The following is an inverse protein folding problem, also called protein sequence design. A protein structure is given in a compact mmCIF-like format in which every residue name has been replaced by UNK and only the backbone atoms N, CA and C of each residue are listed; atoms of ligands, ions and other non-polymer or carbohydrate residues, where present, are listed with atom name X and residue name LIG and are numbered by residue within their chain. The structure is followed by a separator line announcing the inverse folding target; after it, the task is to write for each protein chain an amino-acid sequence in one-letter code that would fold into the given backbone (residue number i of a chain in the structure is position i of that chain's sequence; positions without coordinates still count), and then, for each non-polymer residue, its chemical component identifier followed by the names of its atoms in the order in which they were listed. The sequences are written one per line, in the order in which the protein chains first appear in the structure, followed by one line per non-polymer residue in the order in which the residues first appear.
data_IF_354496018835
#
_entry.id   IF_354496018835
#
_cell.length_a   1.000
_cell.length_b   1.000
_cell.length_c   1.000
_cell.angle_alpha   90.00
_cell.angle_beta   90.00
_cell.angle_gamma   90.00
#
_symmetry.space_group_name_H-M   'P 1'
#
loop_
_entity.id
_entity.type
_entity.pdbx_description
1 polymer ?
#
# COMPACT_ATOMS: atom_id res chain seq x y z
N UNK A 1 -6.15 -30.91 -9.15
CA UNK A 1 -5.30 -30.19 -10.10
C UNK A 1 -5.15 -28.65 -10.03
N UNK A 2 -6.13 -27.84 -9.41
CA UNK A 2 -6.17 -26.49 -9.17
C UNK A 2 -4.68 -26.02 -8.32
N UNK A 3 -4.77 -26.96 -7.09
CA UNK A 3 -3.37 -25.89 -6.27
C UNK A 3 -1.67 -26.42 -6.82
N UNK A 4 -1.97 -27.66 -7.27
CA UNK A 4 -0.92 -28.05 -8.24
C UNK A 4 -0.17 -27.10 -8.96
N UNK A 5 -1.05 -26.15 -10.30
CA UNK A 5 -1.43 -25.46 -11.31
C UNK A 5 -0.48 -24.02 -10.08
N UNK A 6 -1.62 -23.65 -9.09
CA UNK A 6 -1.24 -22.06 -8.29
C UNK A 6 0.55 -22.56 -8.01
N UNK A 7 0.78 -23.74 -6.59
CA UNK A 7 1.79 -23.71 -6.51
C UNK A 7 3.16 -23.56 -7.87
N UNK A 8 3.28 -23.89 -8.87
CA UNK A 8 3.97 -24.29 -9.91
C UNK A 8 3.95 -22.37 -10.45
N UNK A 9 2.85 -22.31 -10.78
CA UNK A 9 2.62 -20.43 -11.01
C UNK A 9 3.59 -19.20 -10.23
N UNK A 10 3.42 -20.13 -8.52
CA UNK A 10 4.13 -19.44 -7.25
C UNK A 10 5.51 -19.34 -7.40
N UNK A 11 5.65 -20.67 -7.50
CA UNK A 11 7.02 -21.18 -7.24
C UNK A 11 7.87 -20.34 -8.90
N UNK A 12 7.26 -20.65 -10.16
CA UNK A 12 7.56 -19.72 -10.94
C UNK A 12 8.34 -18.17 -10.87
N UNK A 13 7.19 -17.55 -9.81
CA UNK A 13 7.48 -16.36 -10.28
C UNK A 13 8.49 -16.16 -9.15
N UNK A 14 8.54 -17.35 -7.94
CA UNK A 14 9.58 -16.94 -6.81
C UNK A 14 10.49 -17.20 -7.55
N UNK A 15 11.18 -18.06 -7.90
CA UNK A 15 11.83 -18.63 -8.89
C UNK A 15 13.15 -17.62 -9.80
N UNK A 16 11.74 -16.99 -10.65
CA UNK A 16 11.85 -15.59 -11.08
C UNK A 16 12.36 -14.53 -10.82
N UNK A 17 12.12 -14.10 -9.20
CA UNK A 17 12.03 -13.10 -8.88
C UNK A 17 13.88 -13.12 -8.13
N UNK A 18 14.01 -14.58 -7.88
CA UNK A 18 15.21 -14.99 -7.95
C UNK A 18 16.50 -14.53 -8.40
N UNK A 19 16.27 -15.13 -9.51
CA UNK A 19 17.15 -14.77 -10.35
C UNK A 19 17.39 -13.65 -10.68
N UNK A 20 15.99 -12.57 -11.00
CA UNK A 20 16.73 -10.87 -11.22
C UNK A 20 16.97 -9.95 -10.12
N UNK A 21 16.93 -10.65 -8.72
CA UNK A 21 17.68 -10.22 -7.73
C UNK A 21 19.09 -10.90 -8.14
N UNK A 22 19.41 -11.77 -8.23
CA UNK A 22 20.76 -12.15 -8.47
C UNK A 22 21.72 -11.43 -9.46
N UNK A 23 20.64 -11.62 -10.32
CA UNK A 23 21.34 -10.54 -11.49
C UNK A 23 21.59 -9.31 -11.11
N UNK A 24 20.66 -8.56 -10.78
CA UNK A 24 21.04 -7.23 -9.90
C UNK A 24 21.89 -6.97 -9.21
N UNK A 25 22.00 -8.12 -8.50
CA UNK A 25 22.61 -7.50 -7.08
C UNK A 25 24.84 -8.00 -8.33
N UNK A 26 24.76 -8.64 -8.91
CA UNK A 26 25.86 -9.24 -9.71
C UNK A 26 26.32 -7.86 -10.60
N UNK A 27 25.03 -7.24 -11.36
CA UNK A 27 24.94 -6.01 -11.69
C UNK A 27 25.92 -4.92 -11.10
N UNK A 28 25.66 -5.06 -9.98
CA UNK A 28 25.90 -3.72 -8.87
C UNK A 28 27.11 -4.04 -8.33
N UNK A 29 27.83 -5.19 -8.93
CA UNK A 29 29.01 -5.26 -8.53
C UNK A 29 29.36 -5.96 -6.96
N UNK A 30 28.43 -6.82 -6.64
CA UNK A 30 27.97 -7.63 -5.45
C UNK A 30 28.73 -6.68 -4.49
N UNK A 31 28.87 -5.68 -3.93
CA UNK A 31 28.55 -4.61 -3.05
C UNK A 31 27.18 -4.49 -2.64
N UNK A 32 26.94 -4.17 -1.63
CA UNK A 32 25.93 -3.22 -1.07
C UNK A 32 25.96 -1.65 -1.17
N UNK A 33 24.87 -1.11 -1.66
CA UNK A 33 25.43 0.34 -2.01
C UNK A 33 25.65 0.89 -1.07
N UNK A 34 26.57 1.75 -1.21
CA UNK A 34 27.10 2.63 0.33
C UNK A 34 26.19 4.01 0.25
N UNK A 35 26.21 4.79 1.30
CA UNK A 35 24.96 5.76 1.56
C UNK A 35 26.07 6.17 2.76
N UNK A 36 26.09 7.98 2.53
CA UNK A 36 26.60 9.25 3.27
C UNK A 36 25.14 9.21 4.87
N UNK A 37 26.12 9.57 5.64
CA UNK A 37 24.84 9.88 6.55
C UNK A 37 23.93 11.00 6.52
N UNK A 38 24.65 11.73 5.58
CA UNK A 38 23.52 12.75 5.27
C UNK A 38 22.14 12.13 4.40
N UNK A 39 22.40 10.82 3.78
CA UNK A 39 21.35 10.35 2.68
C UNK A 39 20.11 9.81 3.67
N UNK A 40 20.50 9.16 4.86
CA UNK A 40 19.61 8.28 6.13
C UNK A 40 20.65 8.68 7.35
N UNK A 41 20.10 9.69 8.04
CA UNK A 41 21.01 9.84 9.27
C UNK A 41 20.84 8.60 10.64
N UNK A 42 19.41 7.73 9.91
CA UNK A 42 18.45 7.08 11.19
C UNK A 42 19.61 5.67 10.86
N UNK A 43 20.10 5.52 9.73
CA UNK A 43 21.03 4.43 9.50
C UNK A 43 22.60 4.54 10.05
N UNK A 44 23.14 5.64 10.27
CA UNK A 44 24.19 6.26 10.44
C UNK A 44 24.02 6.02 12.01
N UNK A 45 23.21 6.10 13.14
CA UNK A 45 23.25 6.40 13.97
C UNK A 45 24.00 5.16 15.36
N UNK A 46 24.94 5.30 15.85
CA UNK A 46 25.11 4.70 16.85
C UNK A 46 24.52 3.31 17.97
N UNK A 47 23.18 4.31 17.73
CA UNK A 47 22.20 3.55 19.04
C UNK A 47 21.64 2.50 18.73
N UNK A 48 21.46 1.32 18.39
CA UNK A 48 20.50 0.10 18.05
C UNK A 48 19.25 0.65 18.35
N UNK A 49 18.78 1.26 19.66
CA UNK A 49 17.60 1.08 20.00
C UNK A 49 17.02 2.97 19.16
N UNK A 50 17.83 4.07 19.04
CA UNK A 50 17.54 5.33 17.87
C UNK A 50 17.13 4.77 16.46
N UNK A 51 17.95 3.65 15.86
CA UNK A 51 17.60 3.02 15.31
C UNK A 51 16.69 2.31 14.78
N UNK A 52 16.25 1.56 16.08
CA UNK A 52 15.05 0.89 16.00
C UNK A 52 13.99 1.74 15.62
N UNK A 53 13.59 2.24 16.76
CA UNK A 53 12.82 3.11 17.36
C UNK A 53 12.48 4.10 16.11
N UNK A 54 13.08 4.80 15.37
CA UNK A 54 13.47 5.78 13.92
C UNK A 54 12.48 4.59 13.14
N UNK A 55 13.37 3.95 12.56
CA UNK A 55 12.71 2.48 11.83
C UNK A 55 11.47 1.93 11.87
N UNK A 56 10.56 1.83 12.84
CA UNK A 56 9.72 1.77 12.98
C UNK A 56 8.27 2.99 13.06
N UNK A 57 9.06 4.03 13.01
CA UNK A 57 8.31 5.32 13.15
C UNK A 57 8.27 5.53 11.55
N UNK A 58 9.31 5.78 10.86
CA UNK A 58 9.14 5.87 9.50
C UNK A 58 7.97 5.18 8.76
N UNK A 59 7.37 4.29 9.08
CA UNK A 59 6.56 3.74 8.18
C UNK A 59 5.01 4.57 8.68
N UNK A 60 4.98 4.35 9.74
CA UNK A 60 3.86 4.97 10.61
C UNK A 60 3.62 6.60 9.51
N UNK A 61 4.92 7.44 9.61
CA UNK A 61 4.74 8.44 8.81
C UNK A 61 4.62 8.28 7.86
N UNK A 62 5.33 7.64 7.20
CA UNK A 62 4.95 7.51 5.17
C UNK A 62 3.30 6.96 5.17
N UNK A 63 2.54 6.19 5.76
CA UNK A 63 1.02 5.91 6.10
C UNK A 63 0.50 7.53 6.34
N UNK A 64 1.02 8.57 7.04
CA UNK A 64 0.67 9.99 7.48
C UNK A 64 0.58 10.22 6.26
N UNK A 65 1.46 10.20 5.30
CA UNK A 65 1.25 10.98 4.26
C UNK A 65 0.18 10.61 3.18
N UNK A 66 0.14 9.35 3.52
CA UNK A 66 -1.37 8.42 2.53
C UNK A 66 -2.04 9.22 2.96
N UNK A 67 -2.42 9.32 4.43
CA UNK A 67 -3.71 9.59 5.20
C UNK A 67 -4.13 11.15 4.70
N UNK A 68 -2.80 12.22 4.79
CA UNK A 68 -2.93 13.74 5.03
C UNK A 68 -1.71 13.88 3.90
N UNK A 69 -1.64 13.95 2.86
CA UNK A 69 -0.57 14.89 2.10
C UNK A 69 -0.66 16.06 2.39
N UNK A 70 -0.17 16.65 3.88
CA UNK A 70 -0.02 17.78 4.18
C UNK A 70 1.71 18.28 4.05
N UNK A 71 2.41 17.46 4.84
CA UNK A 71 4.09 18.46 4.09
C UNK A 71 4.47 17.06 3.25
N UNK A 72 4.95 17.82 1.88
CA UNK A 72 5.48 16.74 0.84
C UNK A 72 6.79 17.85 0.90
N UNK A 73 7.58 17.19 0.15
CA UNK A 73 8.95 17.66 0.29
C UNK A 73 9.88 16.87 -1.29
N UNK A 74 10.35 17.91 -1.90
CA UNK A 74 11.33 16.95 -3.18
C UNK A 74 12.56 16.49 -2.98
N UNK A 75 12.87 16.42 -1.12
CA UNK A 75 14.07 15.92 -0.22
C UNK A 75 13.25 15.54 0.90
N UNK A 76 14.33 14.41 1.35
CA UNK A 76 13.54 14.08 2.74
C UNK A 76 14.95 13.67 3.68
N UNK A 77 16.18 14.17 3.18
CA UNK A 77 17.27 13.86 3.35
C UNK A 77 17.77 14.76 4.68
N UNK A 78 19.17 14.12 5.09
CA UNK A 78 19.51 15.06 6.16
C UNK A 78 19.07 15.20 7.41
N UNK A 79 18.81 15.99 7.99
CA UNK A 79 18.12 16.40 9.30
C UNK A 79 16.49 16.59 9.33
N UNK A 80 15.81 16.67 7.79
CA UNK A 80 14.78 16.22 7.38
C UNK A 80 13.56 16.00 8.92
N UNK A 81 13.81 15.31 9.80
CA UNK A 81 13.24 14.05 10.23
C UNK A 81 13.98 14.02 11.63
N UNK A 82 13.43 14.70 12.95
CA UNK A 82 13.89 14.70 14.21
C UNK A 82 14.48 13.09 14.50
N UNK A 83 15.74 12.10 15.14
CA UNK A 83 15.60 10.68 15.56
C UNK A 83 15.10 10.40 16.45
N UNK A 84 14.26 9.46 16.68
CA UNK A 84 13.27 9.02 17.74
C UNK A 84 15.02 7.96 18.42
N UNK A 85 15.18 9.15 20.10
CA UNK A 85 16.46 8.48 20.76
C UNK A 85 15.55 7.63 21.92
N UNK A 86 14.35 7.51 22.34
CA UNK A 86 14.19 7.57 23.78
C UNK A 86 12.90 7.34 23.28
N UNK A 87 12.41 5.82 24.66
CA UNK A 87 11.15 5.42 24.27
C UNK A 87 9.93 6.30 24.80
N UNK A 88 10.18 7.36 25.69
CA UNK A 88 9.02 8.30 26.42
C UNK A 88 8.93 9.32 25.25
N UNK A 89 9.37 9.47 23.80
CA UNK A 89 9.12 9.89 22.99
C UNK A 89 7.68 9.41 22.44
N UNK A 90 6.50 10.79 22.56
CA UNK A 90 5.42 10.99 22.47
C UNK A 90 5.06 10.37 20.87
N UNK A 91 6.11 10.59 20.26
CA UNK A 91 5.96 9.74 18.56
C UNK A 91 5.65 8.50 18.39
N UNK A 92 6.16 7.94 19.27
CA UNK A 92 6.00 6.27 19.60
C UNK A 92 4.68 5.92 20.21
N UNK A 93 3.82 7.28 20.10
CA UNK A 93 2.27 6.48 20.46
C UNK A 93 1.67 6.45 19.44
N UNK A 94 1.93 7.62 18.30
CA UNK A 94 1.96 7.16 16.75
C UNK A 94 2.16 5.73 16.46
N UNK A 95 3.44 5.89 16.30
CA UNK A 95 4.17 4.16 15.49
C UNK A 95 3.20 3.11 16.38
N UNK A 96 2.79 3.29 17.54
CA UNK A 96 1.90 1.93 18.38
C UNK A 96 0.37 1.92 17.72
N UNK A 97 0.27 3.10 17.62
CA UNK A 97 -1.58 3.21 16.75
C UNK A 97 -1.10 2.21 15.52
N UNK A 98 -0.45 3.20 14.53
CA UNK A 98 -0.44 2.51 13.54
C UNK A 98 -0.69 0.96 13.40
N UNK A 99 0.33 0.55 14.55
CA UNK A 99 0.85 -0.94 14.22
C UNK A 99 -0.33 -1.71 14.50
N UNK A 100 -0.90 -1.42 16.20
CA UNK A 100 -2.30 -1.87 16.11
C UNK A 100 -3.25 -1.81 15.33
N UNK A 101 -3.38 -0.62 14.43
CA UNK A 101 -4.65 -0.44 13.59
C UNK A 101 -4.40 -1.50 12.58
N UNK A 102 -3.20 -1.42 11.99
CA UNK A 102 -2.44 -2.42 11.18
C UNK A 102 -3.14 -3.89 11.40
N UNK A 103 -2.50 -4.64 12.44
CA UNK A 103 -2.58 -5.73 13.46
C UNK A 103 -4.05 -6.16 13.60
N UNK A 104 -4.89 -5.21 14.21
CA UNK A 104 -6.45 -5.47 14.42
C UNK A 104 -6.94 -5.17 12.65
N UNK A 105 -6.74 -4.70 11.72
CA UNK A 105 -7.56 -5.09 10.67
C UNK A 105 -7.26 -6.37 9.86
N UNK A 106 -6.03 -6.90 9.89
CA UNK A 106 -5.28 -8.19 9.62
C UNK A 106 -5.85 -9.04 10.42
N UNK A 107 -5.71 -9.23 11.76
CA UNK A 107 -6.75 -10.07 12.68
C UNK A 107 -8.09 -10.04 12.20
N UNK A 108 -8.77 -8.89 12.30
CA UNK A 108 -9.95 -8.88 11.83
C UNK A 108 -10.61 -9.48 10.52
N UNK A 109 -9.76 -9.35 9.15
CA UNK A 109 -9.98 -10.30 7.88
C UNK A 109 -9.56 -11.46 8.12
N UNK A 110 -9.35 -11.89 8.72
CA UNK A 110 -8.86 -13.59 8.92
C UNK A 110 -9.82 -14.44 9.83
N UNK A 111 -9.83 -13.51 10.72
CA UNK A 111 -11.17 -14.36 11.86
C UNK A 111 -12.20 -14.38 11.17
N UNK A 112 -12.94 -13.75 10.50
CA UNK A 112 -13.85 -13.24 10.00
C UNK A 112 -13.89 -14.17 8.63
N UNK A 113 -13.41 -14.66 7.91
CA UNK A 113 -13.14 -15.67 6.67
C UNK A 113 -13.09 -17.34 7.18
N UNK A 114 -12.66 -17.56 8.49
CA UNK A 114 -12.76 -18.52 8.96
C UNK A 114 -14.16 -18.96 10.03
N UNK A 115 -14.60 -17.77 10.38
CA UNK A 115 -16.29 -17.92 10.32
C UNK A 115 -16.52 -18.19 9.67
N UNK A 116 -17.00 -17.40 8.39
CA UNK A 116 -17.45 -17.92 7.05
C UNK A 116 -17.58 -19.13 6.28
N UNK A 117 -16.50 -19.98 6.69
CA UNK A 117 -15.97 -21.11 6.15
C UNK A 117 -16.66 -22.03 6.79
N UNK A 118 -16.67 -21.85 8.40
CA UNK A 118 -16.68 -22.98 9.12
C UNK A 118 -18.68 -22.64 9.36
N UNK A 119 -19.65 -21.49 8.93
CA UNK A 119 -21.14 -21.82 8.02
C UNK A 119 -21.12 -22.13 7.04
N UNK A 120 -20.31 -22.35 6.17
CA UNK A 120 -20.59 -22.77 4.57
C UNK A 120 -20.30 -24.43 4.59
N UNK A 121 -19.88 -24.52 5.56
CA UNK A 121 -19.52 -26.16 5.53
C UNK A 121 -20.29 -26.80 6.56
N UNK A 122 -21.18 -26.21 7.68
CA UNK A 122 -22.11 -26.55 8.33
C UNK A 122 -23.44 -26.06 7.63
N UNK A 123 -23.59 -25.23 6.79
CA UNK A 123 -24.57 -25.16 5.59
C UNK A 123 -24.94 -25.75 4.57
N UNK A 124 -23.90 -26.56 4.18
CA UNK A 124 -23.95 -27.36 3.37
C UNK A 124 -23.98 -29.09 3.90
N UNK A 125 -23.36 -29.01 5.05
CA UNK A 125 -24.05 -30.36 5.98
C UNK A 125 -25.49 -30.45 5.63
N UNK A 126 -26.24 -29.09 6.34
CA UNK A 126 -27.72 -28.98 6.69
C UNK A 126 -28.51 -29.66 4.97
N UNK A 127 -28.08 -28.84 3.93
CA UNK A 127 -28.68 -29.53 2.82
C UNK A 127 -28.15 -31.08 2.51
N UNK A 128 -27.11 -31.54 2.75
CA UNK A 128 -27.25 -33.30 2.54
C UNK A 128 -27.79 -33.80 3.51
N UNK A 129 -28.12 -33.42 4.66
CA UNK A 129 -28.83 -34.10 5.72
C UNK A 129 -30.19 -34.25 5.17
N UNK A 130 -30.80 -32.89 4.32
CA UNK A 130 -32.08 -32.80 4.35
C UNK A 130 -32.94 -33.41 2.90
N UNK A 131 -32.56 -34.06 2.55
CA UNK A 131 -33.04 -35.61 1.76
C UNK A 131 -33.71 -36.91 2.66
N UNK A 132 -34.72 -36.12 3.58
CA UNK A 132 -35.67 -37.83 4.35
C UNK A 132 -37.13 -36.84 4.56
N UNK A 133 -37.74 -37.95 3.37
CA UNK A 133 -39.44 -38.51 3.04
C UNK A 133 -40.56 -37.52 3.53
N UNK A 134 -40.80 -36.98 2.41
CA UNK A 134 -42.11 -36.72 2.62
C UNK A 134 -43.18 -37.03 1.73
N UNK A 135 -43.86 -37.71 2.24
CA UNK A 135 -45.18 -38.62 1.09
C UNK A 135 -45.94 -37.05 0.36
N UNK A 136 -46.41 -37.52 -1.13
CA UNK A 136 -47.06 -36.99 -1.43
C UNK A 136 -47.00 -38.05 -2.78
N UNK A 137 -48.61 -38.42 -3.40
CA UNK A 137 -48.77 -39.65 -4.31
C UNK A 137 -48.37 -38.71 -5.79
N UNK A 138 -48.14 -39.41 -6.71
CA UNK A 138 -48.01 -39.19 -8.38
C UNK A 138 -47.55 -40.62 -8.93
N UNK A 139 -48.37 -40.52 -9.58
CA UNK A 139 -48.39 -42.08 -10.59
C UNK A 139 -47.29 -41.55 -11.57
N UNK A 140 -46.26 -42.72 -12.15
CA UNK A 140 -45.07 -42.25 -13.54
C UNK A 140 -43.77 -43.40 -13.39
N UNK A 141 -44.09 -44.33 -14.05
CA UNK A 141 -43.70 -45.20 -14.70
C UNK A 141 -42.59 -45.72 -14.22
N UNK A 142 -41.91 -47.06 -13.87
CA UNK A 142 -40.95 -47.81 -13.58
C UNK A 142 -39.97 -47.66 -15.49
N UNK A 143 -38.50 -47.54 -14.85
CA UNK A 143 -37.77 -47.67 -16.01
C UNK A 143 -36.39 -47.56 -15.17
N UNK A 144 -36.09 -49.26 -15.29
CA UNK A 144 -34.79 -50.01 -14.94
C UNK A 144 -33.48 -49.63 -15.79
N UNK A 145 -32.76 -49.18 -14.75
CA UNK A 145 -31.40 -49.41 -15.93
C UNK A 145 -30.10 -48.97 -14.82
N UNK A 146 -29.52 -50.30 -14.19
CA UNK A 146 -28.60 -50.64 -13.75
C UNK A 146 -27.36 -50.08 -14.04
N UNK A 147 -26.62 -48.73 -13.35
CA UNK A 147 -25.50 -48.25 -13.99
C UNK A 147 -24.55 -47.47 -12.47
N UNK A 148 -23.89 -47.92 -12.25
CA UNK A 148 -22.32 -47.98 -11.07
C UNK A 148 -21.84 -46.94 -11.93
N UNK A 149 -21.22 -45.20 -11.55
CA UNK A 149 -20.23 -44.97 -11.73
C UNK A 149 -19.96 -43.85 -11.10
N UNK A 150 -18.65 -44.09 -10.54
CA UNK A 150 -17.92 -43.75 -9.54
C UNK A 150 -17.71 -42.51 -10.20
N UNK A 151 -17.05 -41.19 -9.93
CA UNK A 151 -16.37 -40.28 -10.06
C UNK A 151 -16.31 -39.35 -11.10
N UNK A 152 -16.04 -37.85 -10.36
CA UNK A 152 -15.11 -36.70 -10.80
C UNK A 152 -15.93 -35.73 -11.43
N UNK A 153 -16.13 -34.20 -10.56
CA UNK A 153 -16.36 -33.34 -11.67
C UNK A 153 -15.57 -32.81 -12.77
N UNK A 154 -16.45 -33.32 -13.84
CA UNK A 154 -15.88 -32.98 -15.20
C UNK A 154 -17.02 -31.97 -15.55
N UNK A 155 -16.77 -30.51 -15.71
CA UNK A 155 -17.74 -29.62 -16.35
C UNK A 155 -18.41 -29.87 -17.02
N UNK A 156 -19.93 -30.04 -17.43
CA UNK A 156 -20.74 -30.67 -18.32
C UNK A 156 -21.22 -29.74 -18.81
N UNK A 157 -21.14 -29.26 -20.06
CA UNK A 157 -21.94 -28.53 -21.11
C UNK A 157 -23.02 -29.13 -20.92
N UNK A 158 -24.17 -28.41 -20.34
CA UNK A 158 -25.61 -28.78 -20.43
C UNK A 158 -26.07 -28.04 -21.97
N UNK A 159 -25.75 -28.74 -22.88
CA UNK A 159 -26.45 -28.50 -24.13
C UNK A 159 -28.05 -28.70 -24.13
N UNK A 160 -28.88 -28.01 -23.67
CA UNK A 160 -30.74 -28.28 -24.09
C UNK A 160 -30.41 -27.56 -24.95
N UNK A 161 -30.42 -28.04 -26.40
CA UNK A 161 -31.07 -27.81 -27.23
C UNK A 161 -32.42 -27.89 -27.23
N UNK A 162 -33.59 -27.01 -26.57
CA UNK A 162 -35.14 -26.11 -27.01
C UNK A 162 -34.81 -24.99 -27.59
N UNK A 163 -35.18 -24.90 -29.03
CA UNK A 163 -35.84 -23.79 -29.21
C UNK A 163 -34.79 -22.66 -30.22
N UNK A 164 -34.05 -23.02 -31.13
CA UNK A 164 -33.10 -22.01 -32.08
C UNK A 164 -32.38 -20.62 -31.54
N UNK A 165 -32.31 -20.21 -30.67
CA UNK A 165 -31.15 -19.88 -29.83
C UNK A 165 -30.48 -20.20 -28.92
N UNK A 166 -28.82 -19.62 -29.73
CA UNK A 166 -27.82 -20.22 -29.22
C UNK A 166 -27.60 -18.65 -27.96
N UNK A 167 -28.54 -18.87 -26.54
CA UNK A 167 -28.28 -18.15 -25.34
C UNK A 167 -26.42 -18.33 -24.98
N UNK A 168 -25.54 -17.56 -25.29
CA UNK A 168 -24.03 -17.99 -24.63
C UNK A 168 -24.32 -17.25 -23.24
N UNK A 169 -24.40 -18.10 -22.39
CA UNK A 169 -24.54 -17.96 -21.10
C UNK A 169 -22.61 -17.89 -20.71
N UNK A 170 -22.05 -16.28 -20.76
CA UNK A 170 -21.07 -16.04 -20.25
C UNK A 170 -21.08 -16.37 -18.66
N UNK A 171 -20.41 -17.97 -18.67
CA UNK A 171 -19.77 -17.72 -17.37
C UNK A 171 -18.81 -16.47 -17.03
N UNK A 172 -19.98 -15.50 -15.97
CA UNK A 172 -19.20 -14.30 -15.07
C UNK A 172 -18.33 -15.08 -14.05
N UNK A 173 -16.96 -15.00 -13.96
CA UNK A 173 -16.13 -15.01 -12.93
C UNK A 173 -16.74 -15.10 -11.89
N UNK A 174 -17.19 -15.66 -10.65
CA UNK A 174 -17.47 -14.71 -9.30
C UNK A 174 -16.54 -13.41 -9.07
N UNK A 175 -17.27 -12.54 -8.23
CA UNK A 175 -16.31 -11.45 -8.01
C UNK A 175 -16.03 -12.00 -6.56
N UNK A 176 -14.26 -11.39 -6.43
CA UNK A 176 -13.90 -11.70 -4.86
C UNK A 176 -14.59 -11.54 -4.14
N UNK A 177 -14.76 -12.17 -2.79
CA UNK A 177 -15.18 -11.78 -1.37
C UNK A 177 -15.04 -10.76 -0.92
N UNK A 178 -15.57 -9.85 -0.16
CA UNK A 178 -14.84 -8.81 0.80
C UNK A 178 -13.47 -8.88 1.71
N UNK A 179 -13.50 -10.65 2.10
CA UNK A 179 -12.16 -10.30 3.12
C UNK A 179 -11.05 -10.97 2.13
N UNK A 180 -11.29 -11.42 0.95
CA UNK A 180 -10.10 -11.67 -0.28
C UNK A 180 -9.69 -10.08 -0.56
N UNK A 181 -10.61 -9.60 -0.81
CA UNK A 181 -10.00 -8.36 -1.23
C UNK A 181 -9.11 -6.92 -0.06
N UNK A 182 -10.18 -7.69 1.24
CA UNK A 182 -9.45 -7.10 2.31
C UNK A 182 -7.62 -7.65 2.37
N UNK A 183 -7.61 -8.40 2.36
CA UNK A 183 -6.15 -9.41 2.35
C UNK A 183 -5.34 -8.94 1.15
N UNK A 184 -5.72 -8.77 0.10
CA UNK A 184 -4.73 -8.46 -0.93
C UNK A 184 -4.79 -7.12 -0.81
N UNK A 185 -5.60 -5.91 -0.31
CA UNK A 185 -5.18 -4.50 -0.01
C UNK A 185 -4.34 -4.50 1.47
N UNK A 186 -4.41 -5.79 1.85
CA UNK A 186 -3.30 -5.28 3.09
C UNK A 186 -2.05 -5.66 2.82
N UNK A 187 -2.14 -6.51 1.27
CA UNK A 187 -0.59 -7.37 1.23
C UNK A 187 0.13 -6.27 0.39
N UNK A 188 -0.68 -5.13 -0.69
CA UNK A 188 -0.27 -4.42 -1.73
C UNK A 188 -0.17 -3.42 -1.21
N UNK A 189 -0.84 -2.94 -0.03
CA UNK A 189 -0.28 -2.21 1.30
C UNK A 189 1.10 -2.14 1.83
N UNK A 190 1.70 -3.35 2.41
CA UNK A 190 2.61 -3.91 2.83
C UNK A 190 3.97 -4.38 2.40
N UNK A 191 3.25 -5.43 1.70
CA UNK A 191 4.79 -6.17 0.69
C UNK A 191 5.63 -5.28 0.06
N UNK A 192 5.07 -3.98 -1.46
CA UNK A 192 5.98 -3.39 -1.48
C UNK A 192 6.76 -2.38 -0.92
N UNK A 193 6.34 -1.93 0.27
CA UNK A 193 6.94 -1.38 0.83
C UNK A 193 7.54 -1.54 2.33
N UNK A 194 8.11 -3.01 2.32
CA UNK A 194 9.06 -3.30 3.34
C UNK A 194 10.36 -2.94 2.71
N UNK A 195 10.41 -3.25 1.57
CA UNK A 195 11.77 -2.83 1.33
C UNK A 195 12.51 -1.22 1.81
N UNK A 196 11.75 -0.25 1.52
CA UNK A 196 12.02 0.77 1.96
C UNK A 196 12.04 0.84 3.47
N UNK A 197 11.65 0.16 4.61
CA UNK A 197 11.46 0.22 6.28
C UNK A 197 12.35 0.44 6.74
N UNK A 198 13.37 0.18 6.11
CA UNK A 198 15.03 -0.03 6.61
C UNK A 198 15.16 -0.93 7.63
N UNK A 199 14.20 -2.28 8.17
CA UNK A 199 14.22 -3.00 9.00
C UNK A 199 15.26 -4.11 8.54
N UNK A 200 14.92 -4.64 7.16
CA UNK A 200 16.29 -5.31 7.22
C UNK A 200 17.47 -5.05 5.78
N UNK A 201 17.41 -4.06 5.65
CA UNK A 201 18.56 -3.40 5.50
C UNK A 201 18.07 -2.19 4.89
N UNK A 202 19.65 -1.18 4.81
CA UNK A 202 19.50 -0.01 4.54
C UNK A 202 19.22 0.50 3.54
N UNK A 203 18.70 1.68 3.43
CA UNK A 203 18.27 2.09 2.50
C UNK A 203 18.36 3.64 2.22
N UNK A 204 19.17 4.65 0.89
CA UNK A 204 19.92 5.60 0.82
C UNK A 204 18.84 6.72 1.46
N UNK A 205 17.63 6.61 1.91
CA UNK A 205 16.51 7.88 1.89
C UNK A 205 15.72 7.74 3.26
N UNK A 206 15.22 8.79 4.09
CA UNK A 206 14.18 8.68 5.34
C UNK A 206 13.21 8.65 4.65
N UNK A 207 12.47 9.37 4.38
CA UNK A 207 11.26 8.98 3.51
C UNK A 207 11.10 9.47 2.18
N UNK A 208 10.85 8.86 1.33
CA UNK A 208 10.29 8.50 -0.10
C UNK A 208 9.04 8.70 -0.72
N UNK A 209 8.57 9.74 -0.83
CA UNK A 209 6.67 9.91 -1.70
C UNK A 209 6.43 8.91 -2.64
N UNK A 210 7.20 8.18 -3.28
CA UNK A 210 8.01 7.43 -4.71
C UNK A 210 7.74 6.20 -3.91
N UNK A 211 7.72 5.65 -3.08
CA UNK A 211 7.90 4.27 -2.40
C UNK A 211 6.51 3.90 -1.67
N UNK A 212 5.63 5.18 -2.16
CA UNK A 212 4.09 4.92 -1.68
C UNK A 212 2.68 4.39 -2.66
N UNK A 213 3.39 4.64 -3.97
CA UNK A 213 2.49 4.67 -5.68
C UNK A 213 2.25 3.14 -5.15
N UNK A 214 2.39 2.11 -4.54
CA UNK A 214 2.03 1.08 -5.15
C UNK A 214 1.08 0.62 -3.89
N UNK A 215 1.98 0.86 -2.49
CA UNK A 215 1.10 0.74 -0.99
C UNK A 215 0.02 1.52 -1.20
N UNK A 216 -0.12 3.16 -2.07
CA UNK A 216 -1.33 3.70 -2.09
C UNK A 216 -2.86 2.82 -2.69
N UNK A 217 -2.04 1.95 -3.84
CA UNK A 217 -3.26 0.84 -4.85
C UNK A 217 -4.18 0.62 -3.50
N UNK A 218 -3.51 -0.31 -2.79
CA UNK A 218 -3.97 -0.69 -1.78
C UNK A 218 -4.64 -0.28 -0.52
N UNK A 219 -4.37 0.94 -0.04
CA UNK A 219 -4.60 1.41 0.43
C UNK A 219 -5.67 2.59 -0.20
N UNK A 220 -6.30 2.42 -1.26
CA UNK A 220 -7.38 3.28 -1.66
C UNK A 220 -8.48 1.88 -2.35
N UNK A 221 -8.20 0.61 -1.78
CA UNK A 221 -8.83 -0.22 -2.08
C UNK A 221 -9.35 -0.92 -0.63
N UNK A 222 -8.72 -0.58 0.23
CA UNK A 222 -9.24 -0.94 1.92
C UNK A 222 -10.26 0.36 2.22
N UNK A 223 -10.10 1.67 1.32
CA UNK A 223 -10.99 3.12 1.96
C UNK A 223 -12.41 2.29 0.77
N UNK A 224 -12.47 2.22 0.14
CA UNK A 224 -13.09 1.55 -1.07
C UNK A 224 -14.22 0.29 -0.29
N UNK A 225 -13.17 -0.50 0.19
CA UNK A 225 -14.63 -1.77 0.64
C UNK A 225 -14.71 -0.81 1.77
N UNK A 226 -13.97 -0.35 2.87
CA UNK A 226 -14.35 0.02 4.42
C UNK A 226 -15.72 1.35 3.88
N UNK A 227 -15.85 2.09 2.84
CA UNK A 227 -16.63 3.19 2.50
C UNK A 227 -18.17 2.32 2.13
N UNK A 228 -17.58 1.31 1.24
CA UNK A 228 -19.19 0.07 1.20
C UNK A 228 -20.14 -0.72 1.92
N UNK A 229 -18.84 -1.08 3.10
CA UNK A 229 -18.84 -1.29 4.25
C UNK A 229 -19.91 -0.80 5.34
N UNK A 230 -19.27 0.34 5.28
CA UNK A 230 -19.95 1.44 5.85
C UNK A 230 -21.64 1.87 5.44
N UNK A 231 -21.66 1.96 4.16
CA UNK A 231 -22.92 2.25 3.97
C UNK A 231 -23.81 1.57 3.82
N UNK A 232 -23.44 0.24 3.62
CA UNK A 232 -24.46 -0.76 3.57
C UNK A 232 -24.80 -1.15 5.27
N UNK A 233 -23.66 -0.86 6.09
CA UNK A 233 -24.40 -0.69 7.30
C UNK A 233 -25.63 0.38 7.86
N UNK A 234 -25.05 1.81 7.85
CA UNK A 234 -26.02 2.45 7.50
C UNK A 234 -27.44 2.49 7.00
N UNK A 235 -28.57 2.71 8.19
CA UNK A 235 -30.00 1.91 7.72
C UNK A 235 -30.38 3.09 7.32
N UNK A 236 -30.17 3.90 7.71
CA UNK A 236 -30.91 5.71 7.63
C UNK A 236 -30.22 5.76 6.06
N UNK A 237 -31.53 6.61 5.46
CA UNK A 237 -31.04 7.52 4.26
C UNK A 237 -30.47 8.76 4.42
N UNK A 238 -30.66 9.45 5.14
CA UNK A 238 -29.96 10.56 5.81
C UNK A 238 -28.49 10.00 5.65
N UNK A 239 -28.08 9.24 6.66
CA UNK A 239 -26.69 8.81 6.65
C UNK A 239 -25.93 8.26 5.80
N UNK A 240 -26.67 7.85 4.77
CA UNK A 240 -25.92 7.02 3.68
C UNK A 240 -25.60 8.44 2.87
N UNK A 241 -26.67 9.59 3.15
CA UNK A 241 -26.26 10.89 2.16
C UNK A 241 -25.15 11.32 2.46
N UNK A 242 -25.30 11.69 3.87
CA UNK A 242 -23.90 12.11 4.67
C UNK A 242 -22.67 11.36 3.86
N UNK A 243 -22.86 10.28 4.15
CA UNK A 243 -21.16 9.53 3.71
C UNK A 243 -20.82 10.23 1.98
N UNK A 244 -22.00 10.13 1.46
CA UNK A 244 -21.42 10.11 -0.01
C UNK A 244 -21.13 11.86 -0.07
N UNK A 245 -21.83 12.70 0.64
CA UNK A 245 -21.58 13.79 0.57
C UNK A 245 -20.01 14.13 1.12
N UNK A 246 -19.53 13.63 2.54
CA UNK A 246 -18.55 13.88 3.37
C UNK A 246 -17.80 13.35 1.88
N UNK A 247 -17.67 12.10 1.78
CA UNK A 247 -16.77 11.32 0.82
C UNK A 247 -16.47 12.04 -0.37
N UNK A 248 -17.43 12.60 -1.03
CA UNK A 248 -17.74 13.43 -2.34
C UNK A 248 -16.39 15.27 -1.88
N UNK A 249 -17.09 15.36 -0.87
CA UNK A 249 -16.04 16.97 -0.57
C UNK A 249 -15.12 16.37 -0.27
N UNK A 250 -14.27 15.81 0.58
CA UNK A 250 -12.80 15.02 0.39
C UNK A 250 -12.70 15.03 -0.64
N UNK A 251 -12.89 14.10 -2.02
CA UNK A 251 -12.22 14.22 -3.26
C UNK A 251 -11.76 15.45 -3.52
N UNK A 252 -13.11 16.59 -3.67
CA UNK A 252 -13.07 17.54 -4.23
C UNK A 252 -11.76 18.56 -3.66
N UNK A 253 -11.81 18.56 -1.83
CA UNK A 253 -10.70 19.17 -1.30
C UNK A 253 -9.19 18.60 -1.54
N UNK A 254 -8.84 17.35 -1.96
CA UNK A 254 -7.96 16.81 -1.78
C UNK A 254 -7.64 16.98 -3.48
N UNK A 255 -8.35 16.98 -4.42
CA UNK A 255 -8.12 17.12 -5.94
C UNK A 255 -7.90 18.58 -5.86
N UNK A 256 -8.11 19.61 -5.22
CA UNK A 256 -8.16 21.42 -4.92
C UNK A 256 -6.85 21.26 -4.36
N UNK A 257 -6.32 21.04 -3.13
CA UNK A 257 -4.73 20.55 -2.84
C UNK A 257 -4.06 19.91 -3.96
N UNK A 258 -4.07 19.06 -4.69
CA UNK A 258 -2.64 18.80 -5.94
C UNK A 258 -3.10 19.78 -7.15
N UNK A 259 -3.91 20.04 -7.39
CA UNK A 259 -3.90 21.78 -8.11
C UNK A 259 -2.96 22.91 -7.69
N UNK A 260 -3.33 22.83 -6.38
CA UNK A 260 -2.42 23.94 -6.03
C UNK A 260 -1.04 23.50 -5.73
N UNK A 261 -0.86 21.99 -5.13
CA UNK A 261 0.86 21.67 -4.76
C UNK A 261 1.15 21.09 -6.39
N UNK A 262 0.77 21.25 -7.83
CA UNK A 262 0.97 21.35 -8.77
C UNK A 262 1.62 22.93 -10.02
N UNK A 263 1.82 23.73 -8.53
CA UNK A 263 2.29 25.35 -8.83
C UNK A 263 3.44 24.98 -8.18
N UNK A 264 4.15 24.23 -7.13
CA UNK A 264 5.44 24.50 -6.95
C UNK A 264 6.44 23.39 -7.83
N UNK A 265 5.93 22.70 -8.95
CA UNK A 265 6.76 22.09 -9.85
C UNK A 265 6.60 22.77 -11.11
N UNK A 266 6.04 24.16 -11.09
CA UNK A 266 6.29 24.95 -12.66
C UNK A 266 7.86 25.44 -12.47
N UNK A 267 8.37 25.64 -12.07
CA UNK A 267 9.76 25.83 -11.78
C UNK A 267 10.94 25.43 -10.92
N UNK A 268 12.36 25.10 -10.88
CA UNK A 268 13.23 24.99 -10.07
C UNK A 268 13.07 25.62 -8.51
N UNK A 269 12.90 27.08 -8.98
CA UNK A 269 12.90 28.15 -7.81
C UNK A 269 11.54 27.78 -7.15
N UNK A 270 10.24 27.86 -6.99
CA UNK A 270 9.76 27.37 -6.94
C UNK A 270 9.42 26.02 -5.83
N UNK A 271 9.96 24.95 -6.56
CA UNK A 271 10.06 23.30 -5.99
C UNK A 271 11.04 23.64 -4.97
N UNK A 272 12.36 23.77 -4.69
CA UNK A 272 13.04 24.22 -3.52
C UNK A 272 12.60 25.40 -2.52
N UNK A 273 11.89 26.50 -3.03
CA UNK A 273 11.48 27.34 -1.95
C UNK A 273 10.61 26.47 -1.29
N UNK A 274 9.50 25.76 -1.89
CA UNK A 274 8.23 24.72 -0.80
C UNK A 274 9.19 23.74 -0.20
N UNK A 275 10.45 23.60 -0.28
CA UNK A 275 11.19 22.54 0.25
C UNK A 275 11.83 22.71 1.74
N UNK A 276 12.18 24.37 1.88
CA UNK A 276 12.47 24.96 2.39
C UNK A 276 12.61 24.45 4.20
N UNK A 277 11.36 24.29 4.22
CA UNK A 277 10.68 24.02 5.59
C UNK A 277 10.72 22.79 6.30
N UNK A 278 10.95 21.63 5.46
CA UNK A 278 11.54 20.37 5.35
C UNK A 278 12.59 20.21 5.70
N UNK A 279 13.49 20.93 4.40
CA UNK A 279 14.67 20.09 4.81
C UNK A 279 15.38 21.59 4.30
N UNK A 280 15.22 22.47 5.28
CA UNK A 280 15.91 23.69 4.99
C UNK A 280 17.56 23.92 3.80
N UNK A 281 18.31 23.28 4.87
CA UNK A 281 20.26 22.86 4.24
C UNK A 281 20.05 22.86 3.09
N UNK A 282 19.51 21.52 2.28
CA UNK A 282 19.26 21.10 0.84
C UNK A 282 18.72 22.16 -0.16
N UNK A 283 17.68 22.63 0.28
CA UNK A 283 16.82 23.23 -0.34
C UNK A 283 17.30 24.73 -0.30
N UNK A 284 18.27 25.35 0.19
CA UNK A 284 18.55 26.67 0.19
C UNK A 284 19.86 26.55 -0.89
N UNK A 285 20.21 25.07 -0.46
CA UNK A 285 21.67 25.12 -1.48
C UNK A 285 21.52 25.00 -2.59
N UNK A 286 20.45 23.80 -3.21
CA UNK A 286 19.76 24.04 -4.64
C UNK A 286 19.27 25.44 -4.74
N UNK A 287 18.70 26.05 -4.55
CA UNK A 287 18.12 27.38 -4.73
C UNK A 287 19.27 28.41 -5.25
N UNK A 288 20.37 28.37 -4.49
CA UNK A 288 21.37 29.20 -4.62
C UNK A 288 21.96 28.66 -5.99
N UNK A 289 22.04 27.26 -6.00
CA UNK A 289 22.56 27.05 -7.67
C UNK A 289 21.79 27.69 -8.70
N UNK A 290 20.24 27.39 -8.46
CA UNK A 290 19.45 28.09 -9.66
C UNK A 290 19.74 29.36 -9.39
N UNK A 291 19.70 30.25 -8.57
CA UNK A 291 19.64 31.57 -8.25
C UNK A 291 21.55 32.21 -9.40
N UNK A 292 22.19 31.47 -8.49
CA UNK A 292 23.42 31.66 -9.70
C UNK A 292 23.37 31.56 -11.05
N UNK A 293 23.10 30.46 -11.62
CA UNK A 293 22.66 30.16 -13.26
C UNK A 293 21.28 31.14 -13.73
N UNK A 294 20.71 31.85 -13.05
CA UNK A 294 20.08 32.84 -13.60
C UNK A 294 20.59 34.45 -13.36
N UNK A 295 22.07 33.97 -12.73
CA UNK A 295 22.74 35.57 -12.87
C UNK A 295 22.41 36.34 -11.50
N UNK A 296 21.20 35.58 -10.83
CA UNK A 296 21.52 36.69 -9.34
C UNK A 296 22.17 36.80 -8.44
N UNK A 297 23.39 36.72 -8.76
CA UNK A 297 24.61 36.27 -7.35
C UNK A 297 24.32 36.61 -6.18
N UNK A 298 23.85 37.69 -6.10
CA UNK A 298 24.19 38.36 -4.60
C UNK A 298 22.61 37.45 -3.40
N UNK A 299 21.78 37.39 -4.60
CA UNK A 299 20.85 36.19 -3.85
C UNK A 299 21.10 34.96 -3.80
N UNK A 300 22.01 34.49 -4.56
CA UNK A 300 22.72 32.85 -4.25
C UNK A 300 23.53 33.05 -3.83
N UNK A 301 24.44 34.15 -3.18
CA UNK A 301 25.24 34.22 -1.55
C UNK A 301 24.15 34.34 -0.66
N UNK A 302 23.39 34.89 -0.40
CA UNK A 302 22.73 34.46 1.04
C UNK A 302 21.76 33.46 1.27
N UNK A 303 21.60 32.73 -0.14
CA UNK A 303 21.02 31.52 -0.07
C UNK A 303 21.89 30.30 0.15
N UNK A 304 23.25 30.25 -0.53
CA UNK A 304 24.32 29.77 0.26
C UNK A 304 24.74 29.74 1.80
N UNK A 305 24.43 31.52 2.34
CA UNK A 305 24.80 31.58 3.62
C UNK A 305 23.47 30.78 4.80
N UNK A 306 22.02 30.88 4.18
CA UNK A 306 21.33 30.46 4.50
C UNK A 306 21.40 29.22 4.80
N UNK A 307 21.52 28.04 3.93
CA UNK A 307 21.93 26.46 4.12
C UNK A 307 23.01 26.54 4.43
N UNK A 308 24.03 27.36 4.65
CA UNK A 308 25.53 27.05 6.25
C UNK A 308 24.80 27.33 7.11
N UNK A 309 24.11 28.20 7.29
CA UNK A 309 23.39 28.18 8.91
C UNK A 309 22.58 27.37 9.80
N UNK A 310 22.07 26.36 8.52
CA UNK A 310 20.93 25.57 9.06
C UNK A 310 22.36 23.91 9.25
N UNK A 311 23.25 23.95 7.84
CA UNK A 311 24.35 22.43 8.06
C UNK A 311 25.43 23.55 7.85
N UNK A 312 26.38 23.64 8.94
CA UNK A 312 27.87 24.38 8.11
C UNK A 312 28.75 23.28 7.99
N UNK A 313 28.64 22.25 7.74
CA UNK A 313 29.51 21.35 7.63
C UNK A 313 28.64 20.62 5.50
N UNK A 314 28.84 21.56 4.70
CA UNK A 314 28.54 21.01 3.42
C UNK A 314 29.40 22.06 2.62
N UNK A 315 30.29 20.57 2.30
CA UNK A 315 31.25 21.22 1.25
C UNK A 315 31.01 21.67 -0.08
N UNK A 316 30.37 21.41 -0.60
CA UNK A 316 29.30 21.58 -2.30
C UNK A 316 28.92 22.86 -1.48
N UNK A 317 28.37 23.69 -0.67
CA UNK A 317 27.73 25.27 -0.46
C UNK A 317 29.20 25.69 0.10
N UNK A 318 30.16 25.50 0.36
CA UNK A 318 31.31 26.07 1.04
C UNK A 318 32.29 26.45 -0.54
N UNK A 319 32.11 25.65 -1.65
CA UNK A 319 32.92 25.90 -2.70
C UNK A 319 31.86 26.81 -3.87
N UNK A 320 31.03 26.94 -3.37
CA UNK A 320 29.96 27.59 -4.50
C UNK A 320 29.89 29.33 -3.74
N UNK A 321 30.39 29.44 -2.66
CA UNK A 321 30.26 30.44 -2.18
C UNK A 321 31.22 31.15 -2.06
#
# INVERSE_FOLDING_TARGET
RKPLQLLLNVSLLALWGVILLACRFYWMGNKPPNFSNSDNPAADSPSLLTRTLTFFYLPAVNFWLLLCPDTLSFDWSMDALPLIRTLADCRNCYTTAFYLGLLSLAWFSLWRQEKNKLKEINGKAHYYTNCRNGSSNGHGYHGNSHEHVNNSHVGTYINSTHNGTKKYFESRTPLPTTEHVVVFSLGLLAIPFLPATNLFFYVGFVIAERVLYIPSMGFCLLVAVGMRSLYVRLRRRSSRAILVYCSAVLVLLFSAKTVLRNRDWQNEEMLYKSGIYVNPAKAWGNLGNVLKSQGKMDEAEQAYRNALYYRSNMADMLYNL
#
